data_IF_755243447646
#
_entry.id   IF_755243447646
#
_cell.length_a   1.000
_cell.length_b   1.000
_cell.length_c   1.000
_cell.angle_alpha   90.00
_cell.angle_beta   90.00
_cell.angle_gamma   90.00
#
_symmetry.space_group_name_H-M   'P 1'
#
loop_
_entity.id
_entity.type
_entity.pdbx_description
1 polymer ?
#
# COMPACT_ATOMS: atom_id res chain seq x y z
N UNK A 1 -4.75 21.93 -59.61
CA UNK A 1 -5.24 22.83 -58.58
C UNK A 1 -6.54 22.16 -57.90
N UNK A 2 -6.18 21.56 -56.85
CA UNK A 2 -7.50 20.62 -55.85
C UNK A 2 -7.18 21.28 -54.18
N UNK A 3 -7.76 21.89 -54.29
CA UNK A 3 -8.03 22.75 -52.60
C UNK A 3 -8.23 21.21 -51.75
N UNK A 4 -7.22 21.04 -50.78
CA UNK A 4 -7.88 20.36 -49.78
C UNK A 4 -8.13 21.22 -49.20
N UNK A 5 -9.36 21.02 -48.60
CA UNK A 5 -9.80 21.72 -47.11
C UNK A 5 -9.58 20.79 -46.04
N UNK A 6 -8.48 21.24 -45.23
CA UNK A 6 -8.39 20.46 -43.89
C UNK A 6 -9.56 20.94 -42.93
N UNK A 7 -10.48 20.00 -42.47
CA UNK A 7 -11.41 20.47 -41.22
C UNK A 7 -10.77 20.06 -40.33
N UNK A 8 -10.27 20.97 -39.59
CA UNK A 8 -9.93 20.89 -37.91
C UNK A 8 -11.22 21.07 -36.74
N UNK A 9 -11.38 19.43 -36.82
CA UNK A 9 -12.34 19.12 -35.73
C UNK A 9 -11.47 19.15 -34.47
N UNK A 10 -11.86 20.76 -33.93
CA UNK A 10 -11.44 20.80 -32.74
C UNK A 10 -11.57 19.70 -31.81
N UNK A 11 -10.76 18.79 -31.71
CA UNK A 11 -10.88 18.12 -29.85
C UNK A 11 -10.83 18.28 -29.02
N UNK A 12 -11.42 19.08 -28.41
CA UNK A 12 -10.92 19.10 -26.99
C UNK A 12 -10.56 17.88 -25.90
N UNK A 13 -9.11 18.36 -25.85
CA UNK A 13 -8.57 16.86 -24.70
C UNK A 13 -9.06 17.72 -23.46
N UNK A 14 -10.20 16.86 -23.19
CA UNK A 14 -10.38 16.92 -21.93
C UNK A 14 -8.88 16.21 -21.51
N UNK A 15 -8.12 16.49 -20.64
CA UNK A 15 -7.60 15.43 -19.98
C UNK A 15 -8.48 14.75 -19.04
N UNK A 16 -8.83 12.87 -19.47
CA UNK A 16 -9.28 11.84 -19.60
C UNK A 16 -7.98 11.49 -18.22
N UNK A 17 -8.03 11.94 -17.18
CA UNK A 17 -7.06 11.50 -15.88
C UNK A 17 -7.24 10.22 -15.83
N UNK A 18 -6.27 9.34 -16.88
CA UNK A 18 -6.60 8.05 -16.26
C UNK A 18 -6.41 7.41 -15.30
N UNK A 19 -7.02 6.65 -14.37
CA UNK A 19 -6.80 5.60 -12.95
C UNK A 19 -5.22 5.16 -12.83
N UNK A 20 -4.52 5.05 -14.07
CA UNK A 20 -3.29 4.95 -13.80
C UNK A 20 -2.26 5.88 -13.53
N UNK A 21 -3.06 7.39 -13.10
CA UNK A 21 -2.10 8.70 -12.72
C UNK A 21 -2.71 9.11 -11.45
N UNK A 22 -3.80 8.14 -10.79
CA UNK A 22 -3.91 8.45 -9.18
C UNK A 22 -3.42 7.52 -8.51
N UNK A 23 -2.90 7.88 -7.37
CA UNK A 23 -2.28 7.35 -6.18
C UNK A 23 -2.71 6.38 -5.45
N UNK A 24 -2.69 5.25 -5.44
CA UNK A 24 -3.29 4.12 -4.62
C UNK A 24 -3.37 4.56 -2.90
N UNK A 25 -3.96 4.74 -1.87
CA UNK A 25 -3.76 5.06 -0.64
C UNK A 25 -4.09 3.31 -0.13
N UNK A 26 -3.48 3.40 1.02
CA UNK A 26 -3.90 2.30 2.29
C UNK A 26 -4.56 3.16 3.34
N UNK A 27 -5.90 2.67 3.54
CA UNK A 27 -6.05 3.52 5.08
C UNK A 27 -6.40 2.43 5.86
N UNK A 28 -6.43 2.35 6.93
CA UNK A 28 -6.26 1.65 8.22
C UNK A 28 -7.32 2.59 9.27
N UNK A 29 -7.90 1.20 9.92
CA UNK A 29 -9.06 1.70 11.29
C UNK A 29 -8.58 1.45 12.40
N UNK A 30 -7.87 1.81 13.11
CA UNK A 30 -7.55 1.47 14.42
C UNK A 30 -8.61 1.77 15.63
N UNK A 31 -9.08 0.78 16.40
CA UNK A 31 -10.17 0.83 17.22
C UNK A 31 -9.47 0.81 18.46
N UNK A 32 -10.45 1.19 19.41
CA UNK A 32 -10.52 1.05 20.69
C UNK A 32 -9.58 -0.19 21.25
N UNK A 33 -9.00 -0.82 22.37
CA UNK A 33 -8.88 -2.03 23.11
C UNK A 33 -10.30 -2.57 23.46
N UNK A 34 -10.68 -3.83 23.13
CA UNK A 34 -11.59 -3.92 24.28
C UNK A 34 -11.03 -5.61 25.70
N UNK A 35 -9.97 -5.95 25.58
CA UNK A 35 -9.36 -6.30 26.18
C UNK A 35 -8.10 -5.98 26.33
N UNK A 36 -7.75 -6.37 27.75
CA UNK A 36 -5.98 -6.49 28.22
C UNK A 36 -5.69 -6.86 27.19
N UNK A 37 -4.28 -6.14 26.74
CA UNK A 37 -3.30 -7.02 25.78
C UNK A 37 -1.86 -7.07 26.26
N UNK A 38 -1.75 -8.59 26.39
CA UNK A 38 -0.02 -8.82 27.37
C UNK A 38 1.19 -8.95 26.12
N UNK A 39 2.25 -7.67 26.59
CA UNK A 39 2.99 -7.76 25.11
C UNK A 39 4.44 -9.31 25.60
N UNK A 40 3.94 -9.94 24.77
CA UNK A 40 4.89 -11.36 25.20
C UNK A 40 4.81 -11.99 23.87
N UNK A 41 4.45 -11.88 22.74
CA UNK A 41 4.84 -11.70 21.41
C UNK A 41 4.16 -13.18 20.96
N UNK A 42 3.43 -13.25 21.87
CA UNK A 42 1.97 -14.43 21.43
C UNK A 42 0.52 -14.07 21.11
N UNK A 43 0.09 -13.92 19.79
CA UNK A 43 -0.97 -12.93 19.65
C UNK A 43 -1.96 -13.99 19.75
N UNK A 44 -2.47 -14.00 20.99
CA UNK A 44 -3.92 -14.38 21.85
C UNK A 44 -4.99 -14.25 21.01
N UNK A 45 -6.27 -14.72 21.02
CA UNK A 45 -7.27 -15.04 20.29
C UNK A 45 -8.11 -13.84 21.03
N UNK A 46 -8.39 -13.86 22.12
CA UNK A 46 -8.98 -12.78 22.89
C UNK A 46 -8.54 -12.19 23.71
N UNK A 47 -7.49 -11.66 23.32
CA UNK A 47 -6.52 -10.62 23.80
C UNK A 47 -7.01 -9.59 22.36
N UNK A 48 -6.70 -10.16 21.59
CA UNK A 48 -6.94 -9.33 20.16
C UNK A 48 -8.12 -9.44 19.36
N UNK A 49 -9.23 -9.48 20.15
CA UNK A 49 -10.52 -9.98 19.84
C UNK A 49 -11.19 -8.61 19.21
N UNK A 50 -12.24 -9.13 18.31
CA UNK A 50 -12.74 -7.24 17.44
C UNK A 50 -11.63 -5.97 17.29
N UNK A 51 -10.17 -6.75 17.39
CA UNK A 51 -9.79 -5.81 16.12
C UNK A 51 -9.21 -6.29 14.59
N UNK A 52 -9.22 -5.54 14.24
CA UNK A 52 -8.92 -5.24 12.78
C UNK A 52 -8.13 -5.67 12.35
N UNK A 53 -8.23 -7.02 11.18
CA UNK A 53 -6.83 -7.43 10.88
C UNK A 53 -6.83 -6.75 9.24
N UNK A 54 -5.36 -6.50 8.67
CA UNK A 54 -4.60 -5.53 7.76
C UNK A 54 -3.33 -6.17 7.24
N UNK A 55 -4.01 -7.32 5.64
CA UNK A 55 -3.13 -8.05 5.29
C UNK A 55 -2.93 -7.50 4.04
N UNK A 56 -3.19 -6.63 3.50
CA UNK A 56 -2.90 -6.05 1.95
C UNK A 56 -1.50 -5.36 2.05
N UNK A 57 -0.39 -6.19 1.77
CA UNK A 57 1.23 -5.89 1.33
C UNK A 57 1.30 -6.07 -0.34
N UNK A 58 2.20 -5.21 -0.52
CA UNK A 58 2.91 -5.02 -2.03
C UNK A 58 4.70 -5.32 -1.58
N UNK A 59 5.38 -6.06 -2.76
CA UNK A 59 6.55 -5.78 -2.78
C UNK A 59 7.13 -4.66 -2.88
N UNK A 60 7.74 -4.76 -2.54
CA UNK A 60 9.06 -3.25 -2.16
C UNK A 60 10.49 -3.53 -3.11
N UNK A 61 10.81 -2.53 -4.18
CA UNK A 61 11.82 -3.00 -5.39
C UNK A 61 11.44 -2.77 -6.73
N UNK A 62 10.03 -3.57 -7.03
CA UNK A 62 9.50 -3.76 -8.06
C UNK A 62 8.60 -2.64 -8.68
N UNK A 63 9.26 -1.58 -9.42
CA UNK A 63 9.27 -0.71 -10.28
C UNK A 63 7.35 -0.61 -10.53
N UNK A 64 6.70 -1.86 -10.38
CA UNK A 64 5.05 -1.79 -10.35
C UNK A 64 4.80 -3.29 -9.14
N UNK A 65 4.64 -2.43 -8.19
CA UNK A 65 4.42 -3.17 -6.71
C UNK A 65 3.30 -4.28 -7.44
N UNK A 66 3.37 -5.72 -6.91
CA UNK A 66 3.04 -6.32 -6.86
C UNK A 66 2.04 -6.63 -5.42
N UNK A 67 1.25 -7.50 -5.33
CA UNK A 67 0.96 -8.14 -4.13
C UNK A 67 1.96 -8.74 -3.29
N UNK A 68 2.24 -8.67 -2.19
CA UNK A 68 3.57 -8.98 -1.71
C UNK A 68 3.61 -10.52 -1.68
N UNK A 69 5.17 -11.43 -1.88
CA UNK A 69 5.19 -12.90 -2.01
C UNK A 69 4.65 -13.46 -0.51
N UNK A 70 4.95 -12.55 0.88
CA UNK A 70 4.98 -13.22 1.89
C UNK A 70 3.39 -12.87 2.51
N UNK A 71 2.28 -13.80 2.67
CA UNK A 71 1.70 -13.41 3.83
C UNK A 71 1.70 -12.69 5.05
N UNK A 72 1.55 -11.31 5.39
CA UNK A 72 1.38 -10.74 6.47
C UNK A 72 0.39 -10.07 6.91
N UNK A 73 -0.55 -10.23 8.21
CA UNK A 73 -1.25 -9.73 9.19
C UNK A 73 -0.51 -8.82 10.32
N UNK A 74 -1.42 -7.75 10.04
CA UNK A 74 -1.44 -6.43 10.76
C UNK A 74 -2.10 -6.26 11.95
N UNK A 75 -2.07 -5.95 12.82
CA UNK A 75 -3.48 -6.01 13.92
C UNK A 75 -3.01 -3.93 14.73
N UNK A 76 -4.14 -3.41 14.82
CA UNK A 76 -3.79 -2.26 15.97
C UNK A 76 -4.64 -1.90 16.49
N UNK A 77 -4.66 -1.63 17.63
CA UNK A 77 -5.48 -1.29 18.52
C UNK A 77 -4.90 -0.32 20.02
N UNK A 78 -5.76 1.03 20.06
CA UNK A 78 -5.15 1.63 21.22
C UNK A 78 -6.07 2.15 22.29
N UNK A 79 -5.40 2.45 23.67
CA UNK A 79 -6.38 2.95 24.72
C UNK A 79 -5.80 4.64 24.96
N UNK A 80 -5.90 4.61 26.14
CA UNK A 80 -5.57 6.06 26.73
C UNK A 80 -3.76 6.18 27.62
N UNK A 81 -3.31 5.11 27.46
CA UNK A 81 -1.78 5.08 27.40
C UNK A 81 -1.02 4.83 26.26
N UNK A 82 -1.05 4.84 24.73
CA UNK A 82 -0.96 3.86 23.91
C UNK A 82 -1.03 3.05 22.63
N UNK A 83 -0.37 2.72 21.99
CA UNK A 83 -0.96 2.10 20.67
C UNK A 83 -0.32 0.42 20.59
N UNK A 84 -1.02 -0.18 20.78
CA UNK A 84 -0.65 -1.45 20.49
C UNK A 84 -0.93 -2.33 19.40
N UNK A 85 0.14 -2.88 19.12
CA UNK A 85 0.33 -3.52 17.60
C UNK A 85 0.66 -5.12 17.83
N UNK A 86 -0.09 -5.93 16.83
CA UNK A 86 0.61 -7.38 16.32
C UNK A 86 0.78 -7.54 14.89
N UNK A 87 1.87 -7.95 14.83
CA UNK A 87 2.11 -9.08 13.53
C UNK A 87 2.38 -10.06 13.19
N UNK A 88 1.31 -11.21 12.40
CA UNK A 88 1.82 -12.00 11.98
C UNK A 88 2.29 -12.54 11.03
N UNK A 89 4.10 -13.06 10.71
CA UNK A 89 4.85 -12.84 9.49
C UNK A 89 4.77 -14.33 9.24
N UNK A 90 3.55 -14.46 8.29
CA UNK A 90 3.84 -16.18 7.46
C UNK A 90 4.97 -16.27 6.76
N UNK A 91 5.47 -17.43 6.78
CA UNK A 91 6.75 -18.17 5.88
C UNK A 91 7.13 -19.42 5.93
N UNK A 92 6.98 -19.91 4.73
CA UNK A 92 7.01 -21.07 4.63
C UNK A 92 8.89 -21.69 4.05
N UNK A 93 9.66 -20.93 5.49
CA UNK A 93 11.39 -21.48 5.59
C UNK A 93 11.36 -20.84 6.98
N UNK A 94 10.36 -21.32 8.04
CA UNK A 94 10.89 -20.87 9.06
C UNK A 94 11.97 -20.75 9.72
N UNK A 95 12.78 -22.58 9.69
CA UNK A 95 13.69 -23.04 10.06
C UNK A 95 15.06 -22.23 9.21
N UNK A 96 14.90 -21.09 8.02
CA UNK A 96 15.52 -20.35 7.92
C UNK A 96 15.99 -18.78 7.95
N UNK A 97 15.16 -18.63 9.61
CA UNK A 97 14.61 -17.00 9.75
C UNK A 97 16.37 -16.55 9.95
N UNK A 98 16.53 -15.65 9.25
CA UNK A 98 17.88 -14.78 9.84
C UNK A 98 17.55 -13.85 10.86
N UNK A 99 18.90 -14.03 12.35
CA UNK A 99 18.15 -14.02 13.54
C UNK A 99 19.28 -13.50 14.41
N UNK A 100 20.35 -13.14 13.63
CA UNK A 100 21.62 -12.76 14.30
C UNK A 100 21.92 -11.88 15.51
N UNK A 101 20.99 -10.59 15.11
CA UNK A 101 21.35 -9.61 15.77
C UNK A 101 20.70 -10.12 17.02
N UNK A 102 20.94 -9.66 18.79
CA UNK A 102 20.44 -9.69 19.82
C UNK A 102 20.71 -8.68 20.83
N UNK A 103 21.04 -7.69 20.57
CA UNK A 103 21.22 -6.63 21.59
C UNK A 103 20.13 -5.32 20.69
N UNK A 104 19.68 -4.70 21.90
CA UNK A 104 19.06 -3.61 21.65
C UNK A 104 19.99 -2.24 21.12
N UNK A 105 19.10 -1.20 20.46
CA UNK A 105 19.71 0.00 20.08
C UNK A 105 20.72 -0.16 18.74
N UNK A 106 20.62 -1.69 18.02
CA UNK A 106 21.88 -1.97 17.26
C UNK A 106 21.07 -1.01 15.68
N UNK A 107 21.43 -0.31 14.83
CA UNK A 107 20.94 0.28 13.69
C UNK A 107 20.55 -0.44 12.72
N UNK A 108 21.35 -1.78 12.94
CA UNK A 108 21.42 -2.62 11.64
C UNK A 108 20.27 -4.05 11.88
N UNK A 109 19.57 -3.54 12.80
CA UNK A 109 18.41 -4.77 12.82
C UNK A 109 17.65 -5.05 11.53
N UNK A 110 17.86 -4.11 10.55
CA UNK A 110 17.36 -4.33 9.08
C UNK A 110 18.09 -5.45 8.36
N UNK A 111 19.33 -6.22 8.86
CA UNK A 111 19.48 -7.13 8.11
C UNK A 111 19.28 -8.38 8.67
N UNK A 112 18.34 -8.47 9.84
CA UNK A 112 17.93 -9.88 10.20
C UNK A 112 16.50 -9.84 9.86
N UNK A 113 15.72 -10.73 9.77
CA UNK A 113 14.04 -11.45 9.42
C UNK A 113 13.46 -9.83 10.52
N UNK A 114 12.84 -8.98 9.70
CA UNK A 114 12.57 -7.67 10.65
C UNK A 114 10.99 -7.29 10.45
N UNK A 115 10.69 -6.30 11.11
CA UNK A 115 9.39 -5.82 11.26
C UNK A 115 10.30 -3.65 11.17
N UNK A 116 9.96 -3.44 10.47
CA UNK A 116 10.12 -1.84 10.34
C UNK A 116 8.86 -0.83 10.77
N UNK A 117 8.45 0.15 11.61
CA UNK A 117 7.17 0.88 11.55
C UNK A 117 7.51 2.00 11.60
N UNK A 118 6.81 3.26 11.40
CA UNK A 118 6.99 4.45 10.48
C UNK A 118 5.46 4.82 11.06
N UNK A 119 5.86 6.10 12.14
CA UNK A 119 4.67 6.74 12.88
C UNK A 119 4.77 8.24 12.12
N UNK A 120 4.09 8.79 11.89
CA UNK A 120 3.75 10.01 11.53
C UNK A 120 2.54 11.00 12.22
N UNK A 121 2.86 11.27 13.55
CA UNK A 121 1.22 12.08 14.05
C UNK A 121 0.63 12.80 13.52
N UNK A 122 1.55 13.74 12.71
CA UNK A 122 1.36 15.37 12.09
C UNK A 122 0.14 15.08 10.57
N UNK A 123 0.79 13.68 10.01
CA UNK A 123 0.19 13.16 8.55
C UNK A 123 0.84 14.42 7.47
N UNK A 124 1.90 14.86 7.99
CA UNK A 124 2.31 16.05 6.73
C UNK A 124 3.69 15.22 5.94
N UNK A 125 3.57 14.63 6.21
CA UNK A 125 5.00 13.77 5.64
C UNK A 125 6.25 14.20 5.55
N UNK A 126 6.37 14.94 6.78
CA UNK A 126 7.89 16.09 6.76
C UNK A 126 8.70 14.49 7.97
N UNK A 127 8.37 14.24 9.39
CA UNK A 127 8.88 13.74 9.83
C UNK A 127 8.51 12.34 10.48
N UNK A 128 9.05 11.66 11.30
CA UNK A 128 8.88 10.45 11.98
C UNK A 128 9.22 9.35 12.88
N UNK A 129 8.64 8.77 13.61
CA UNK A 129 9.23 8.19 14.68
C UNK A 129 9.31 6.60 14.19
N UNK A 130 10.26 6.16 14.12
CA UNK A 130 10.56 4.46 13.53
C UNK A 130 11.14 3.68 14.71
N UNK A 131 10.20 2.33 14.26
CA UNK A 131 11.14 1.34 15.83
C UNK A 131 11.33 0.25 14.22
N UNK A 132 12.30 -0.22 14.55
CA UNK A 132 12.63 -1.84 14.27
C UNK A 132 12.50 -2.74 15.72
N UNK A 133 11.56 -4.01 14.83
CA UNK A 133 11.52 -4.84 15.66
C UNK A 133 12.08 -6.26 14.95
N UNK A 134 13.02 -7.03 15.57
CA UNK A 134 13.33 -8.22 14.95
C UNK A 134 13.04 -9.85 15.02
N UNK A 135 13.42 -10.65 15.17
CA UNK A 135 12.70 -12.22 14.96
C UNK A 135 13.23 -12.60 16.17
N UNK A 136 14.01 -12.08 16.95
CA UNK A 136 14.74 -12.29 18.06
C UNK A 136 14.22 -11.39 19.41
N UNK A 137 13.13 -10.72 19.04
CA UNK A 137 12.38 -9.37 19.92
C UNK A 137 13.37 -8.41 20.13
N UNK A 138 14.60 -8.13 19.65
CA UNK A 138 15.73 -7.28 19.78
C UNK A 138 15.17 -5.84 19.07
N UNK A 139 15.11 -4.69 19.83
CA UNK A 139 14.33 -3.33 19.10
C UNK A 139 15.56 -2.12 19.23
N UNK A 140 15.04 -1.35 18.07
CA UNK A 140 15.67 0.25 17.80
C UNK A 140 14.64 0.79 17.68
N UNK A 141 15.18 1.87 17.67
CA UNK A 141 14.38 3.31 17.30
C UNK A 141 15.31 4.61 16.87
N UNK A 142 14.28 5.66 16.37
CA UNK A 142 14.87 6.79 15.54
C UNK A 142 13.87 7.91 15.71
N UNK A 143 14.33 8.74 15.55
CA UNK A 143 13.38 10.04 14.67
C UNK A 143 13.56 10.49 13.67
N UNK A 144 12.77 10.90 12.93
CA UNK A 144 13.58 11.65 11.53
C UNK A 144 12.15 12.86 11.84
N UNK A 145 13.22 14.42 12.31
CA UNK A 145 12.67 15.19 12.49
C UNK A 145 11.78 16.24 11.39
N UNK A 146 12.71 15.85 10.20
CA UNK A 146 12.72 16.96 9.40
C UNK A 146 13.52 16.17 7.88
N UNK A 147 13.23 17.07 6.77
CA UNK A 147 13.56 16.19 5.38
C UNK A 147 15.47 15.88 5.57
N UNK A 148 15.93 16.51 6.44
CA UNK A 148 17.64 16.44 6.73
C UNK A 148 17.97 15.83 7.97
N UNK A 149 17.26 16.03 9.02
CA UNK A 149 17.75 16.20 10.54
C UNK A 149 17.03 14.25 11.09
N UNK A 150 17.96 13.35 10.98
CA UNK A 150 17.89 11.97 11.37
C UNK A 150 18.67 11.94 12.86
N UNK A 151 17.40 11.94 14.31
CA UNK A 151 18.12 11.27 15.15
C UNK A 151 18.16 10.20 15.84
N UNK A 152 19.56 9.65 15.38
CA UNK A 152 19.96 8.05 15.61
C UNK A 152 19.71 7.69 17.19
N UNK A 153 20.23 8.54 18.29
CA UNK A 153 20.78 8.60 18.99
C UNK A 153 19.60 8.51 19.97
N UNK A 154 18.37 9.04 19.28
CA UNK A 154 16.86 9.29 20.39
C UNK A 154 16.64 7.55 20.54
N UNK A 155 16.18 7.81 22.07
CA UNK A 155 15.79 6.62 22.31
C UNK A 155 14.15 6.42 22.91
N UNK A 156 13.19 5.65 22.79
CA UNK A 156 12.06 6.34 23.12
C UNK A 156 12.07 5.47 24.74
N UNK A 157 11.41 6.12 25.85
CA UNK A 157 11.60 5.83 26.84
C UNK A 157 10.93 4.45 27.76
N UNK A 158 9.99 3.84 27.12
CA UNK A 158 8.92 2.82 27.73
C UNK A 158 8.77 1.75 26.57
N UNK A 159 8.48 2.06 25.46
CA UNK A 159 7.57 1.05 24.36
C UNK A 159 8.52 -0.11 24.88
N UNK A 160 7.60 -1.39 24.58
CA UNK A 160 7.93 -2.35 24.74
C UNK A 160 7.62 -3.44 23.38
N UNK A 161 8.47 -4.05 23.37
CA UNK A 161 8.06 -5.36 22.10
C UNK A 161 8.17 -6.64 22.58
N UNK A 162 7.82 -7.71 22.27
CA UNK A 162 8.37 -9.26 22.20
C UNK A 162 8.20 -9.73 20.27
N UNK A 163 8.99 -10.85 20.72
CA UNK A 163 8.73 -11.44 19.65
C UNK A 163 8.57 -13.30 19.37
N UNK A 164 8.02 -13.89 18.79
CA UNK A 164 7.78 -15.52 19.29
C UNK A 164 7.49 -15.90 17.93
N UNK A 165 8.62 -17.82 17.47
CA UNK A 165 8.56 -18.06 16.45
C UNK A 165 7.62 -19.31 16.81
N UNK A 166 6.57 -19.59 15.99
CA UNK A 166 5.56 -20.27 15.38
C UNK A 166 5.82 -21.71 14.56
N UNK A 167 5.15 -22.41 13.77
CA UNK A 167 5.40 -23.91 13.28
C UNK A 167 5.44 -22.95 11.37
N UNK A 168 4.58 -21.96 11.18
CA UNK A 168 4.98 -21.28 9.93
C UNK A 168 4.85 -20.10 9.89
N UNK A 169 4.81 -19.13 10.80
CA UNK A 169 5.21 -17.69 11.51
C UNK A 169 5.83 -17.34 12.42
N UNK A 170 5.90 -15.95 12.45
CA UNK A 170 6.67 -15.24 13.52
C UNK A 170 6.18 -14.40 13.42
N UNK A 171 6.17 -13.55 15.08
CA UNK A 171 5.39 -12.97 15.24
C UNK A 171 6.05 -11.88 16.23
N UNK A 172 5.27 -10.69 16.11
CA UNK A 172 5.49 -9.53 16.91
C UNK A 172 4.57 -8.94 17.71
N UNK A 173 4.35 -8.42 19.10
CA UNK A 173 3.98 -7.88 19.61
C UNK A 173 4.44 -6.47 19.94
N UNK A 174 3.86 -5.30 20.16
CA UNK A 174 4.52 -4.02 20.73
C UNK A 174 3.21 -2.93 20.94
N UNK A 175 3.77 -2.65 21.94
CA UNK A 175 3.22 -1.10 22.94
C UNK A 175 3.89 -0.09 23.04
N UNK A 176 3.51 0.96 22.03
CA UNK A 176 4.33 2.34 21.81
C UNK A 176 2.93 3.47 23.14
N UNK A 177 3.41 3.69 24.06
CA UNK A 177 2.95 4.88 24.59
C UNK A 177 3.28 6.27 23.72
N UNK A 178 2.07 6.83 24.00
CA UNK A 178 1.66 8.21 22.90
C UNK A 178 3.15 8.98 22.87
N UNK A 179 3.89 9.35 24.60
CA UNK A 179 5.20 10.30 24.62
C UNK A 179 6.17 9.46 23.42
N UNK A 180 6.77 8.06 23.35
CA UNK A 180 6.98 7.83 22.54
C UNK A 180 6.84 7.92 20.86
N UNK A 181 5.85 8.27 20.72
CA UNK A 181 5.11 8.27 19.28
C UNK A 181 4.93 9.63 19.10
N UNK A 182 5.51 10.74 19.73
CA UNK A 182 5.28 11.81 19.68
C UNK A 182 3.76 12.49 19.35
N UNK A 183 2.59 11.77 19.71
CA UNK A 183 1.51 12.23 19.49
C UNK A 183 0.76 11.42 20.08
N UNK A 184 -1.11 11.66 20.42
CA UNK A 184 -1.90 10.88 20.80
C UNK A 184 -2.91 10.59 20.03
N UNK A 185 -2.81 9.41 19.97
CA UNK A 185 -4.41 8.90 19.26
C UNK A 185 -5.44 9.30 19.98
N UNK A 186 -6.56 9.71 19.11
CA UNK A 186 -8.06 9.93 19.83
C UNK A 186 -8.84 9.78 18.32
N UNK A 187 -10.09 9.37 18.91
CA UNK A 187 -11.19 9.64 17.81
C UNK A 187 -11.10 10.34 16.64
N UNK A 188 -10.96 10.43 15.76
CA UNK A 188 -10.79 11.54 14.70
C UNK A 188 -9.41 11.86 14.27
N UNK A 189 -8.80 10.72 15.05
CA UNK A 189 -7.31 11.35 14.67
C UNK A 189 -6.97 10.52 13.39
N UNK A 190 -6.11 10.98 12.68
CA UNK A 190 -5.04 10.26 11.44
C UNK A 190 -4.01 10.69 11.21
N UNK A 191 -2.76 10.01 11.13
CA UNK A 191 -1.68 9.96 11.25
C UNK A 191 -1.20 8.99 9.70
N UNK A 192 0.05 9.69 9.61
CA UNK A 192 0.51 8.48 8.64
C UNK A 192 1.07 7.51 9.04
N UNK A 193 1.20 6.13 8.21
CA UNK A 193 1.88 5.05 9.20
C UNK A 193 2.51 4.13 7.67
N UNK A 194 3.42 3.80 7.96
CA UNK A 194 3.99 2.93 7.09
C UNK A 194 4.99 1.11 8.02
N UNK A 195 4.57 0.26 7.91
CA UNK A 195 4.90 -0.89 7.85
C UNK A 195 5.58 -1.60 6.98
N UNK A 196 7.13 -1.98 7.13
CA UNK A 196 7.69 -2.44 6.40
C UNK A 196 8.63 -4.25 6.92
N UNK A 197 7.93 -5.15 6.15
CA UNK A 197 8.69 -6.44 6.65
C UNK A 197 9.64 -7.02 5.73
N UNK A 198 10.97 -7.56 6.31
CA UNK A 198 12.08 -7.73 5.66
C UNK A 198 11.99 -9.27 5.70
N UNK A 199 12.18 -10.17 5.09
CA UNK A 199 12.42 -11.13 4.82
C UNK A 199 13.84 -11.90 4.14
N UNK A 200 14.55 -13.18 4.83
CA UNK A 200 16.34 -13.26 4.53
C UNK A 200 15.80 -14.53 3.59
N UNK A 201 14.55 -15.12 4.38
CA UNK A 201 14.57 -16.86 4.72
C UNK A 201 14.63 -17.48 2.98
N UNK A 202 14.49 -16.76 1.72
CA UNK A 202 14.92 -17.12 0.55
C UNK A 202 15.37 -15.91 -0.70
N UNK A 203 16.42 -15.61 0.22
CA UNK A 203 17.32 -13.84 0.25
C UNK A 203 16.13 -12.81 0.31
N UNK A 204 16.80 -11.57 0.28
CA UNK A 204 16.06 -10.50 0.56
C UNK A 204 14.97 -10.12 -0.12
N UNK A 205 13.90 -9.65 0.64
CA UNK A 205 12.72 -9.45 0.13
C UNK A 205 11.74 -8.74 1.19
N UNK A 206 11.55 -7.41 0.63
CA UNK A 206 10.98 -6.12 1.58
C UNK A 206 9.34 -6.24 1.22
N UNK A 207 8.78 -6.00 1.89
CA UNK A 207 7.39 -5.82 1.73
C UNK A 207 6.78 -4.83 2.53
N UNK A 208 5.91 -4.00 2.16
CA UNK A 208 5.27 -2.75 2.64
C UNK A 208 3.69 -2.80 2.35
N UNK A 209 3.14 -2.42 3.53
CA UNK A 209 1.74 -1.99 3.89
C UNK A 209 1.20 -1.15 2.98
N UNK A 210 1.73 -0.46 1.92
CA UNK A 210 1.63 0.89 1.20
C UNK A 210 2.13 0.40 0.29
N UNK A 211 0.56 0.91 -1.00
CA UNK A 211 1.11 0.54 -2.68
C UNK A 211 2.30 1.70 -3.30
N UNK A 212 2.96 1.21 -3.74
CA UNK A 212 4.28 2.11 -4.66
C UNK A 212 5.03 2.30 -3.43
N UNK A 213 4.97 1.90 -2.46
CA UNK A 213 5.80 2.05 -1.09
C UNK A 213 7.35 2.21 -0.62
N UNK A 214 8.27 2.93 -1.02
CA UNK A 214 9.20 3.06 -0.43
C UNK A 214 9.11 3.80 1.35
N UNK A 215 9.78 2.67 1.85
CA UNK A 215 9.34 3.26 3.57
C UNK A 215 9.64 4.28 4.40
N UNK A 216 11.39 5.08 3.28
CA UNK A 216 12.17 6.28 3.53
C UNK A 216 11.33 7.21 2.93
N UNK A 217 10.10 7.15 2.12
CA UNK A 217 9.39 7.95 1.68
C UNK A 217 7.96 8.05 2.13
N UNK A 218 7.62 9.58 2.60
CA UNK A 218 6.70 9.55 3.71
C UNK A 218 5.50 9.90 3.05
N UNK A 219 5.63 10.76 1.46
CA UNK A 219 4.42 10.87 0.63
C UNK A 219 4.02 9.41 0.34
N UNK A 220 4.95 8.15 0.29
CA UNK A 220 4.32 6.59 0.29
C UNK A 220 3.62 5.95 1.18
N UNK A 221 3.79 6.80 2.44
CA UNK A 221 3.04 6.21 3.83
C UNK A 221 1.47 5.58 3.47
N UNK A 222 0.58 5.14 4.03
CA UNK A 222 -0.78 4.67 4.47
C UNK A 222 -1.23 5.41 5.24
N UNK A 223 -2.52 5.59 5.52
CA UNK A 223 -3.03 6.39 6.70
C UNK A 223 -3.55 5.54 7.49
N UNK A 224 -3.43 5.53 8.83
CA UNK A 224 -4.19 5.25 10.30
C UNK A 224 -5.31 6.21 10.68
N UNK A 225 -6.23 5.79 10.78
CA UNK A 225 -7.43 6.64 11.61
C UNK A 225 -8.04 5.55 12.66
N UNK A 226 -7.91 6.39 14.25
CA UNK A 226 -8.45 6.58 15.02
C UNK A 226 -9.92 6.27 15.36
N UNK A 227 -10.46 5.35 15.39
CA UNK A 227 -11.85 5.22 15.55
C UNK A 227 -12.48 5.15 16.78
N UNK A 228 -13.92 5.24 17.03
CA UNK A 228 -14.64 5.53 18.05
C UNK A 228 -14.78 3.33 18.62
N UNK A 229 -14.56 2.94 17.83
CA UNK A 229 -14.92 1.25 17.16
C UNK A 229 -16.30 1.21 17.14
N UNK A 230 -17.05 2.06 17.29
CA UNK A 230 -18.66 1.93 17.65
C UNK A 230 -19.70 2.31 16.15
N UNK A 231 -18.95 3.47 15.40
CA UNK A 231 -19.23 3.82 14.46
C UNK A 231 -18.79 3.75 13.00
N UNK A 232 -19.90 2.56 12.15
CA UNK A 232 -19.44 2.23 10.60
C UNK A 232 -18.57 2.88 10.30
N UNK A 233 -17.35 2.74 9.29
CA UNK A 233 -16.99 3.69 8.65
C UNK A 233 -17.36 3.86 7.21
N UNK A 234 -18.00 4.41 6.62
CA UNK A 234 -18.73 4.27 5.37
C UNK A 234 -17.48 5.48 4.62
N UNK A 235 -17.51 4.62 3.10
CA UNK A 235 -16.63 4.79 2.06
C UNK A 235 -16.72 5.99 1.90
N UNK A 236 -17.08 6.99 2.27
CA UNK A 236 -17.57 8.42 1.59
C UNK A 236 -17.04 9.16 3.15
N UNK A 237 -16.90 8.81 4.07
CA UNK A 237 -16.53 9.18 5.50
C UNK A 237 -14.80 9.13 5.31
N UNK A 238 -14.33 7.99 5.01
CA UNK A 238 -12.87 7.92 4.49
C UNK A 238 -12.96 8.52 3.56
N UNK A 239 -13.16 8.80 2.57
CA UNK A 239 -12.67 9.73 1.71
C UNK A 239 -12.82 11.51 2.21
N UNK A 240 -13.51 11.58 2.81
CA UNK A 240 -13.88 13.39 3.42
C UNK A 240 -12.72 13.29 4.39
N UNK A 241 -11.98 11.85 5.04
CA UNK A 241 -11.31 12.15 5.93
C UNK A 241 -9.67 12.43 5.50
N UNK A 242 -9.44 11.45 4.33
CA UNK A 242 -8.13 11.35 3.10
C UNK A 242 -7.77 13.01 2.73
N UNK A 243 -9.06 13.23 2.21
CA UNK A 243 -9.21 14.43 1.01
C UNK A 243 -8.40 15.60 1.82
N UNK A 244 -8.72 15.68 3.18
CA UNK A 244 -8.27 16.73 4.03
C UNK A 244 -6.79 16.25 4.55
N UNK A 245 -6.64 15.42 3.96
CA UNK A 245 -5.03 15.33 4.50
C UNK A 245 -3.73 14.45 3.36
N UNK A 246 -4.20 13.88 2.35
CA UNK A 246 -3.98 13.13 1.16
C UNK A 246 -3.71 14.04 0.04
N UNK A 247 -2.45 14.65 -0.49
CA UNK A 247 -2.27 14.98 -1.46
C UNK A 247 -3.13 14.52 -2.61
N UNK A 248 -3.85 15.14 -3.47
CA UNK A 248 -4.73 14.39 -4.50
C UNK A 248 -3.51 14.44 -6.15
N UNK A 249 -3.83 13.68 -6.76
CA UNK A 249 -5.05 12.46 -7.26
C UNK A 249 -5.06 11.40 -6.43
N UNK A 250 -5.43 10.88 -5.94
CA UNK A 250 -5.85 9.60 -5.12
C UNK A 250 -6.80 8.72 -5.26
N UNK A 251 -6.99 7.27 -4.89
CA UNK A 251 -8.09 6.30 -4.55
C UNK A 251 -7.56 5.40 -3.33
N UNK A 252 -8.86 4.68 -2.93
CA UNK A 252 -8.46 4.01 -1.79
C UNK A 252 -9.57 2.86 -1.57
N UNK A 253 -9.25 1.81 -1.67
CA UNK A 253 -10.32 0.65 -2.07
C UNK A 253 -11.32 0.16 -0.82
N UNK A 254 -12.07 0.37 -0.68
CA UNK A 254 -13.45 0.03 0.42
C UNK A 254 -14.30 -1.24 0.47
N UNK A 255 -13.92 -2.40 0.44
CA UNK A 255 -13.99 -3.56 0.01
C UNK A 255 -14.97 -3.64 -1.42
N UNK A 256 -15.94 -3.65 -1.68
CA UNK A 256 -16.47 -3.86 -3.53
C UNK A 256 -16.34 -1.96 -3.38
N UNK A 257 -16.48 -1.14 -3.07
CA UNK A 257 -16.20 0.44 -3.76
C UNK A 257 -15.07 0.29 -4.12
N UNK A 258 -14.63 1.66 -4.87
CA UNK A 258 -13.43 2.29 -4.94
C UNK A 258 -13.73 3.53 -4.85
N UNK A 259 -13.18 4.43 -3.39
CA UNK A 259 -13.02 5.94 -3.05
C UNK A 259 -11.87 6.45 -3.97
N UNK A 260 -12.47 7.44 -4.82
CA UNK A 260 -11.54 8.57 -5.50
C UNK A 260 -11.81 9.96 -5.37
N UNK A 261 -10.44 10.91 -4.86
CA UNK A 261 -10.21 12.12 -5.22
C UNK A 261 -9.37 12.64 -6.31
N UNK A 262 -10.07 13.43 -7.31
CA UNK A 262 -9.29 14.45 -8.16
C UNK A 262 -8.83 15.37 -7.91
N UNK A 263 -9.01 15.91 -6.40
CA UNK A 263 -8.37 17.66 -6.10
C UNK A 263 -9.30 18.57 -5.62
N UNK A 264 -10.64 17.81 -6.54
CA UNK A 264 -11.97 19.05 -6.25
C UNK A 264 -13.12 18.10 -6.43
N UNK A 265 -13.44 16.82 -6.57
CA UNK A 265 -14.33 15.72 -6.52
C UNK A 265 -13.51 14.43 -5.74
N UNK A 266 -14.66 14.42 -4.96
CA UNK A 266 -14.58 13.06 -4.29
C UNK A 266 -15.94 12.09 -4.67
N UNK A 267 -15.44 11.18 -4.87
CA UNK A 267 -16.43 9.98 -5.66
C UNK A 267 -16.38 8.74 -5.07
N UNK A 268 -17.34 7.56 -5.18
CA UNK A 268 -17.48 6.18 -5.14
C UNK A 268 -18.15 6.00 -6.04
N UNK A 269 -17.29 4.68 -6.58
CA UNK A 269 -17.55 3.46 -7.56
C UNK A 269 -17.99 2.18 -7.43
N UNK A 270 -18.51 1.59 -8.18
CA UNK A 270 -19.23 0.07 -8.24
C UNK A 270 -17.59 -0.59 -8.46
N UNK A 271 -16.99 -1.73 -7.78
CA UNK A 271 -15.53 -1.90 -8.41
C UNK A 271 -16.17 -3.10 -9.35
N UNK A 272 -17.03 -4.06 -9.17
CA UNK A 272 -17.48 -4.63 -11.03
C UNK A 272 -18.27 -3.57 -11.29
N UNK A 273 -18.49 -2.43 -11.40
CA UNK A 273 -18.77 -1.69 -12.99
C UNK A 273 -17.28 -1.49 -13.44
N UNK A 274 -16.68 -1.04 -12.44
CA UNK A 274 -15.27 -0.09 -13.22
C UNK A 274 -14.29 -0.99 -14.07
N UNK A 275 -14.30 -2.18 -13.24
CA UNK A 275 -14.25 -3.58 -14.01
C UNK A 275 -14.87 -3.88 -15.09
N UNK A 276 -15.71 -3.69 -15.49
CA UNK A 276 -16.73 -4.10 -16.76
C UNK A 276 -16.19 -2.72 -17.72
N UNK A 277 -16.13 -1.54 -16.92
CA UNK A 277 -15.61 -0.57 -18.26
C UNK A 277 -14.32 -0.45 -18.64
N UNK A 278 -13.28 -1.23 -17.90
CA UNK A 278 -12.20 -1.29 -18.35
C UNK A 278 -12.04 -2.09 -19.08
N UNK A 279 -12.66 -3.53 -19.05
CA UNK A 279 -12.34 -4.58 -20.19
C UNK A 279 -13.36 -4.41 -21.52
N UNK A 280 -14.09 -3.72 -21.15
CA UNK A 280 -14.71 -2.89 -23.20
C UNK A 280 -13.59 -1.99 -23.43
N UNK A 281 -13.04 -1.62 -22.47
CA UNK A 281 -12.00 -0.12 -22.98
C UNK A 281 -10.96 -1.00 -23.58
N UNK A 282 -10.34 -2.17 -23.14
CA UNK A 282 -9.70 -3.19 -23.39
C UNK A 282 -9.69 -3.89 -25.03
N UNK A 283 -11.46 -4.42 -24.87
CA UNK A 283 -12.01 -4.83 -26.32
C UNK A 283 -11.39 -3.66 -27.22
N UNK A 284 -12.03 -2.54 -27.13
CA UNK A 284 -12.35 -1.66 -28.50
C UNK A 284 -10.72 -1.41 -28.51
N UNK A 285 -9.73 -1.30 -27.97
CA UNK A 285 -8.02 -0.86 -28.06
C UNK A 285 -7.65 -2.40 -28.72
N UNK A 286 -8.11 -3.48 -28.57
CA UNK A 286 -7.57 -4.93 -29.44
C UNK A 286 -7.99 -4.41 -30.49
N UNK A 287 -9.28 -4.59 -31.03
CA UNK A 287 -10.17 -4.05 -32.29
C UNK A 287 -9.19 -3.25 -32.91
N UNK A 288 -9.06 -1.94 -32.51
CA UNK A 288 -8.72 -0.74 -33.19
C UNK A 288 -7.09 -1.46 -33.80
N UNK A 289 -6.48 -1.42 -32.76
CA UNK A 289 -4.86 -2.39 -33.19
C UNK A 289 -5.13 -3.71 -33.81
N UNK A 290 -5.48 -4.41 -34.37
CA UNK A 290 -6.06 -5.45 -35.24
C UNK A 290 -6.41 -4.54 -36.55
N UNK A 291 -7.21 -3.86 -36.55
CA UNK A 291 -7.46 -3.00 -37.67
C UNK A 291 -6.45 -2.68 -38.14
N UNK A 292 -5.26 -1.68 -37.28
CA UNK A 292 -4.01 -1.57 -37.86
C UNK A 292 -2.42 -2.39 -38.57
N UNK A 293 -3.20 -3.43 -38.35
CA UNK A 293 -2.66 -4.88 -38.95
C UNK A 293 -0.59 -4.93 -38.25
N UNK A 294 -0.67 -4.68 -36.35
CA UNK A 294 0.87 -4.27 -36.04
C UNK A 294 1.80 -6.11 -36.68
N UNK A 295 2.59 -6.03 -37.01
CA UNK A 295 3.59 -6.98 -36.87
C UNK A 295 5.37 -6.83 -36.19
N UNK A 296 5.52 -8.11 -36.31
CA UNK A 296 7.07 -8.23 -35.71
C UNK A 296 6.68 -7.81 -33.96
N UNK A 297 7.46 -7.39 -33.12
CA UNK A 297 7.46 -7.16 -31.90
C UNK A 297 6.30 -6.87 -31.36
N UNK A 298 5.34 -6.09 -31.92
CA UNK A 298 4.70 -5.38 -30.92
C UNK A 298 2.86 -6.58 -31.18
N UNK A 299 2.78 -7.20 -32.33
CA UNK A 299 2.23 -8.38 -32.15
C UNK A 299 2.26 -9.52 -31.28
N UNK A 300 4.04 -9.74 -30.84
CA UNK A 300 3.86 -10.45 -30.03
C UNK A 300 3.66 -9.64 -28.26
N UNK A 301 3.99 -8.19 -28.06
CA UNK A 301 3.41 -7.64 -27.26
C UNK A 301 1.58 -7.25 -27.04
N UNK A 302 1.02 -7.38 -27.86
CA UNK A 302 -0.43 -7.36 -27.81
C UNK A 302 -0.69 -9.21 -27.67
N UNK A 303 0.19 -10.16 -27.81
CA UNK A 303 -0.24 -11.02 -27.34
C UNK A 303 -0.11 -11.62 -26.11
N UNK A 304 0.74 -11.19 -25.54
CA UNK A 304 1.25 -11.51 -24.15
C UNK A 304 0.15 -10.39 -23.13
N UNK A 305 -0.10 -9.46 -23.39
CA UNK A 305 -1.31 -8.30 -22.60
C UNK A 305 -2.27 -9.32 -22.93
N UNK A 306 -2.90 -9.83 -23.66
CA UNK A 306 -4.02 -10.57 -23.90
C UNK A 306 -3.69 -12.37 -23.14
N UNK A 307 -3.01 -12.59 -23.12
CA UNK A 307 -2.84 -13.78 -22.18
C UNK A 307 -2.58 -13.50 -20.67
N UNK A 308 -2.07 -12.35 -20.24
CA UNK A 308 -2.16 -11.67 -18.95
C UNK A 308 -3.67 -11.10 -18.51
N UNK A 309 -4.46 -10.91 -19.23
CA UNK A 309 -5.98 -10.42 -19.26
C UNK A 309 -7.09 -11.57 -18.80
N UNK A 310 -6.34 -12.87 -19.51
CA UNK A 310 -7.10 -14.48 -19.47
C UNK A 310 -7.00 -14.49 -17.43
N UNK A 311 -5.46 -14.43 -17.47
CA UNK A 311 -5.09 -14.63 -16.18
C UNK A 311 -5.72 -13.53 -14.73
N UNK A 312 -5.63 -12.45 -15.41
CA UNK A 312 -6.71 -11.84 -14.16
C UNK A 312 -8.31 -11.99 -14.01
N UNK A 313 -8.73 -12.45 -14.67
CA UNK A 313 -10.24 -13.30 -14.57
C UNK A 313 -10.27 -14.14 -13.72
N UNK A 314 -9.52 -14.96 -12.75
CA UNK A 314 -8.91 -16.18 -12.01
C UNK A 314 -8.80 -14.76 -10.77
N UNK A 315 -8.66 -13.67 -10.73
CA UNK A 315 -8.07 -13.09 -9.34
C UNK A 315 -9.57 -12.10 -8.91
N UNK A 316 -8.95 -11.64 -7.62
CA UNK A 316 -10.16 -10.96 -6.54
C UNK A 316 -10.14 -9.46 -7.91
N UNK A 317 -11.74 -8.92 -8.31
CA UNK A 317 -12.36 -7.77 -8.33
C UNK A 317 -11.13 -6.86 -8.80
N UNK A 318 -10.24 -6.12 -7.93
CA UNK A 318 -9.77 -5.45 -7.34
C UNK A 318 -8.16 -5.77 -7.87
N UNK A 319 -8.02 -6.25 -7.24
CA UNK A 319 -6.41 -7.00 -8.73
C UNK A 319 -7.00 -6.72 -10.25
N UNK A 320 -7.90 -8.06 -10.27
CA UNK A 320 -8.42 -7.52 -11.76
C UNK A 320 -8.55 -6.60 -12.58
N UNK A 321 -9.03 -5.17 -11.62
CA UNK A 321 -9.43 -4.02 -12.26
C UNK A 321 -7.83 -3.61 -12.64
N UNK A 322 -6.86 -3.44 -11.40
CA UNK A 322 -5.65 -3.15 -11.69
C UNK A 322 -5.10 -3.68 -13.32
N UNK A 323 -5.02 -4.84 -13.39
CA UNK A 323 -4.48 -5.72 -14.23
C UNK A 323 -5.34 -5.30 -15.10
N UNK A 324 -6.32 -4.61 -15.64
CA UNK A 324 -7.20 -4.41 -17.30
C UNK A 324 -6.72 -2.82 -17.01
N UNK A 325 -6.47 -1.96 -16.31
CA UNK A 325 -6.22 -0.64 -16.29
C UNK A 325 -4.86 -0.48 -16.59
N UNK A 326 -4.46 -1.26 -16.42
CA UNK A 326 -2.66 -1.40 -16.95
C UNK A 326 -2.76 -1.77 -18.20
N UNK A 327 -2.88 -3.00 -18.88
CA UNK A 327 -3.26 -2.96 -19.72
C UNK A 327 -3.62 -2.12 -21.03
N UNK A 328 -4.84 -1.48 -20.28
CA UNK A 328 -5.70 -0.46 -21.24
C UNK A 328 -4.83 0.56 -21.57
N UNK A 329 -3.68 0.77 -21.09
CA UNK A 329 -2.84 2.02 -20.76
C UNK A 329 -1.82 1.82 -21.80
N UNK A 330 -1.01 0.51 -22.04
CA UNK A 330 -0.12 -0.23 -22.22
C UNK A 330 -0.48 -0.11 -24.22
N UNK A 331 -2.44 -0.85 -24.42
CA UNK A 331 -2.91 -0.76 -25.91
C UNK A 331 -2.56 0.49 -26.27
N UNK A 332 -3.52 1.12 -25.00
CA UNK A 332 -4.06 2.83 -25.94
C UNK A 332 -2.18 3.36 -26.59
N UNK A 333 -1.35 3.32 -25.76
CA UNK A 333 0.47 3.66 -26.55
C UNK A 333 0.77 3.16 -26.99
N UNK A 334 0.44 1.35 -27.27
CA UNK A 334 0.77 1.11 -28.44
C UNK A 334 0.24 1.30 -29.78
N UNK A 335 -1.10 1.47 -29.68
CA UNK A 335 -2.08 2.31 -31.26
C UNK A 335 -1.05 3.78 -31.16
N UNK A 336 -1.00 4.13 -30.49
CA UNK A 336 -0.70 5.40 -30.77
C UNK A 336 0.89 5.62 -31.18
N UNK A 337 1.90 4.32 -31.30
CA UNK A 337 3.23 4.50 -31.47
C UNK A 337 2.82 3.73 -33.11
N UNK A 338 2.09 2.69 -33.32
CA UNK A 338 1.57 2.47 -35.06
C UNK A 338 1.18 3.13 -35.53
N UNK A 339 0.36 4.26 -35.19
CA UNK A 339 -0.37 5.40 -35.78
C UNK A 339 0.82 6.41 -36.25
N UNK A 340 1.86 6.33 -35.35
CA UNK A 340 2.83 7.30 -35.70
C UNK A 340 3.86 6.93 -36.62
N UNK A 341 4.37 5.42 -36.49
CA UNK A 341 4.83 5.06 -37.69
C UNK A 341 4.37 5.16 -39.21
N UNK A 342 3.05 4.64 -39.27
CA UNK A 342 1.97 4.71 -40.62
C UNK A 342 1.59 6.06 -40.62
N UNK A 343 2.12 6.95 -40.07
CA UNK A 343 1.83 8.20 -40.95
C UNK A 343 2.93 9.48 -40.76
N UNK A 344 4.32 8.85 -40.43
CA UNK A 344 5.67 9.80 -40.77
C UNK A 344 6.36 9.07 -40.66
N UNK A 345 6.78 7.77 -41.19
CA UNK A 345 7.63 6.79 -41.71
C UNK A 345 6.94 7.00 -43.50
#
# INVERSE_FOLDING_TARGET
>A
MKKCRLLLAGLVLLPLMLPAQMRELSFYEVRPRTKPIVIDGKIDKDEWKGVLVHDSYYEYWIGNPGPGALKTELRLAYDQTGLYMAVTNYDDNILKLKRTITENDNPNLWADDCGEFYFDPAADGIGYTKFIINVNGAKYDMRRQDAAVFLHDWSGSSWRAAASIGKDAWHIEAFFPWEDLNGVGKPGSVWQFCHARFSWTRGFRGMVNSPGGNYNNTNSFGYIYFSDGETVLEPMKIGRILAGKAPAPWYVPCGQLLVSYNGTRLKTDDLADLLKQEKEKCRYLFMELEALQPSGGMAGTIGKIRKGLTGAEKKNVMTAYKIYCAAAEQLFLLKWNLLLKQNFN
#
